data_IF_011175185569
#
_entry.id   IF_011175185569
#
_cell.length_a   1.000
_cell.length_b   1.000
_cell.length_c   1.000
_cell.angle_alpha   90.00
_cell.angle_beta   90.00
_cell.angle_gamma   90.00
#
_symmetry.space_group_name_H-M   'P 1'
#
loop_
_entity.id
_entity.type
_entity.pdbx_description
1 polymer ?
#
# COMPACT_ATOMS: atom_id res chain seq x y z
N UNK A 1 39.55 -10.49 -20.33
CA UNK A 1 38.26 -11.19 -20.29
C UNK A 1 37.84 -10.87 -21.83
N UNK A 2 37.59 -11.88 -22.65
CA UNK A 2 37.45 -11.06 -24.01
C UNK A 2 36.06 -12.54 -24.14
N UNK A 3 34.79 -11.41 -24.75
CA UNK A 3 33.37 -12.35 -24.84
C UNK A 3 33.43 -12.85 -26.18
N UNK A 4 33.44 -13.90 -26.83
CA UNK A 4 33.10 -14.60 -28.04
C UNK A 4 31.59 -14.37 -28.22
N UNK A 5 30.46 -13.69 -29.18
CA UNK A 5 29.71 -13.78 -28.99
C UNK A 5 29.23 -14.84 -30.43
N UNK A 6 28.32 -15.74 -30.11
CA UNK A 6 28.06 -16.54 -31.01
C UNK A 6 26.51 -15.71 -32.50
N UNK A 7 27.10 -15.45 -33.25
CA UNK A 7 26.24 -14.33 -34.47
C UNK A 7 25.28 -14.69 -34.85
N UNK A 8 25.10 -16.45 -34.98
CA UNK A 8 23.85 -17.15 -35.20
C UNK A 8 22.95 -17.43 -34.15
N UNK A 9 23.49 -17.50 -32.95
CA UNK A 9 22.22 -17.56 -31.84
C UNK A 9 21.69 -15.90 -31.57
N UNK A 10 22.45 -14.91 -31.77
CA UNK A 10 21.87 -13.66 -31.86
C UNK A 10 21.18 -13.45 -33.05
N UNK A 11 21.28 -13.61 -34.03
CA UNK A 11 19.98 -13.58 -35.47
C UNK A 11 18.90 -14.55 -35.36
N UNK A 12 18.78 -15.45 -34.57
CA UNK A 12 18.43 -16.33 -34.12
C UNK A 12 17.13 -15.91 -32.93
N UNK A 13 17.96 -15.52 -32.10
CA UNK A 13 17.00 -14.94 -31.15
C UNK A 13 16.49 -13.65 -31.64
N UNK A 14 17.00 -12.23 -32.40
CA UNK A 14 16.32 -11.52 -32.35
C UNK A 14 15.32 -11.83 -33.50
N UNK A 15 15.13 -12.80 -34.49
CA UNK A 15 14.12 -13.67 -35.33
C UNK A 15 12.95 -14.17 -34.54
N UNK A 16 13.08 -14.62 -33.10
CA UNK A 16 12.41 -14.76 -32.58
C UNK A 16 11.30 -14.26 -31.27
N UNK A 17 12.45 -13.07 -31.33
CA UNK A 17 12.00 -11.69 -30.28
C UNK A 17 10.61 -11.06 -31.32
N UNK A 18 11.24 -10.78 -32.74
CA UNK A 18 10.39 -10.00 -33.48
C UNK A 18 8.85 -11.06 -34.03
N UNK A 19 9.30 -12.25 -33.90
CA UNK A 19 7.95 -12.96 -33.99
C UNK A 19 6.65 -13.25 -33.00
N UNK A 20 7.52 -12.89 -31.94
CA UNK A 20 7.10 -12.66 -30.57
C UNK A 20 6.40 -11.42 -30.63
N UNK A 21 7.00 -10.00 -30.45
CA UNK A 21 6.33 -8.45 -30.69
C UNK A 21 4.95 -8.80 -32.00
N UNK A 22 5.43 -9.35 -33.09
CA UNK A 22 4.47 -9.71 -34.00
C UNK A 22 2.91 -10.01 -33.37
N UNK A 23 3.33 -11.30 -32.43
CA UNK A 23 2.34 -12.18 -31.84
C UNK A 23 1.38 -11.20 -30.68
N UNK A 24 2.22 -10.08 -29.90
CA UNK A 24 1.46 -9.35 -29.52
C UNK A 24 0.29 -7.69 -29.38
N UNK A 25 -0.26 -8.10 -28.95
CA UNK A 25 -1.77 -7.55 -29.29
C UNK A 25 -1.13 -6.14 -28.90
N UNK A 26 -1.04 -4.91 -30.60
CA UNK A 26 -1.22 -3.80 -30.44
C UNK A 26 -2.37 -2.75 -29.37
N UNK A 27 -1.93 -2.46 -28.69
CA UNK A 27 -3.13 -1.39 -28.01
C UNK A 27 -2.82 -0.26 -27.99
N UNK A 28 -4.10 0.26 -27.93
CA UNK A 28 -4.33 1.44 -28.58
C UNK A 28 -4.16 2.45 -26.88
N UNK A 29 -3.07 3.61 -27.05
CA UNK A 29 -2.93 4.05 -26.17
C UNK A 29 -4.05 4.44 -24.98
N UNK A 30 -5.50 4.71 -26.08
CA UNK A 30 -6.50 5.30 -25.03
C UNK A 30 -7.19 3.65 -24.28
N UNK A 31 -7.40 2.52 -24.58
CA UNK A 31 -7.36 1.59 -24.00
C UNK A 31 -6.86 1.18 -22.79
N UNK A 32 -4.90 1.35 -23.02
CA UNK A 32 -4.36 1.77 -21.47
C UNK A 32 -4.46 2.37 -20.89
N UNK A 33 -4.69 3.91 -21.25
CA UNK A 33 -5.55 4.61 -19.83
C UNK A 33 -6.68 5.00 -19.47
N UNK A 34 -7.45 3.70 -20.09
CA UNK A 34 -8.82 3.54 -19.66
C UNK A 34 -8.87 2.52 -18.55
N UNK A 35 -7.62 1.97 -18.29
CA UNK A 35 -7.73 1.05 -17.00
C UNK A 35 -7.96 -0.41 -16.86
N UNK A 36 -8.97 -0.40 -17.79
CA UNK A 36 -10.21 -1.68 -17.97
C UNK A 36 -9.69 -2.99 -18.79
N UNK A 37 -8.86 -3.05 -19.28
CA UNK A 37 -7.95 -3.95 -19.71
C UNK A 37 -7.09 -4.10 -18.92
N UNK A 38 -6.48 -3.44 -17.70
CA UNK A 38 -5.25 -3.93 -16.81
C UNK A 38 -5.63 -4.18 -15.34
N UNK A 39 -6.80 -4.82 -15.39
CA UNK A 39 -7.67 -5.60 -14.57
C UNK A 39 -6.53 -6.92 -14.48
N UNK A 40 -6.12 -6.69 -12.58
CA UNK A 40 -5.12 -7.69 -12.16
C UNK A 40 -5.91 -8.99 -12.52
N UNK A 41 -7.08 -9.50 -13.12
CA UNK A 41 -7.83 -10.68 -13.46
C UNK A 41 -7.79 -10.95 -15.27
N UNK A 42 -7.04 -9.81 -15.81
CA UNK A 42 -7.13 -10.01 -17.54
C UNK A 42 -6.14 -10.18 -17.10
N UNK A 43 -4.99 -9.93 -16.46
CA UNK A 43 -3.43 -10.06 -16.80
C UNK A 43 -3.08 -11.57 -15.98
N UNK A 44 -3.55 -12.17 -14.85
CA UNK A 44 -3.94 -13.47 -14.37
C UNK A 44 -4.34 -14.55 -15.45
N UNK A 45 -5.07 -14.46 -16.04
CA UNK A 45 -6.18 -14.78 -17.54
C UNK A 45 -4.74 -14.83 -18.47
N UNK A 46 -4.27 -14.31 -19.11
CA UNK A 46 -3.33 -14.02 -19.99
C UNK A 46 -2.44 -14.82 -19.56
N UNK A 47 -1.89 -14.66 -18.56
CA UNK A 47 -0.98 -15.71 -17.50
C UNK A 47 -1.26 -17.03 -17.91
N UNK A 48 -1.98 -17.86 -17.57
CA UNK A 48 -2.42 -19.20 -17.65
C UNK A 48 -2.67 -19.54 -19.19
N UNK A 49 -3.24 -18.74 -20.07
CA UNK A 49 -3.31 -18.70 -21.60
C UNK A 49 -1.67 -19.21 -21.92
N UNK A 50 -1.26 -18.59 -21.38
CA UNK A 50 0.58 -18.77 -22.06
C UNK A 50 1.29 -20.01 -21.46
N UNK A 51 0.61 -20.12 -20.26
CA UNK A 51 0.95 -21.73 -19.89
C UNK A 51 0.44 -22.96 -20.01
N UNK A 52 -0.95 -22.87 -20.46
CA UNK A 52 -1.44 -23.44 -21.28
C UNK A 52 -1.18 -23.90 -22.71
N UNK A 53 -0.36 -22.86 -23.35
CA UNK A 53 0.16 -23.25 -24.91
C UNK A 53 1.42 -23.60 -24.70
N UNK A 54 2.39 -23.58 -23.62
CA UNK A 54 3.51 -24.42 -22.82
C UNK A 54 3.44 -25.43 -22.88
N UNK A 55 2.17 -25.81 -22.32
CA UNK A 55 2.22 -27.31 -22.28
C UNK A 55 1.37 -28.35 -23.30
N UNK A 56 1.22 -27.42 -24.12
CA UNK A 56 0.64 -27.84 -25.43
C UNK A 56 1.12 -29.00 -26.04
N UNK A 57 1.50 -30.15 -26.01
CA UNK A 57 2.88 -31.37 -26.67
C UNK A 57 3.16 -30.55 -28.62
N UNK A 58 3.77 -29.90 -28.64
CA UNK A 58 4.27 -29.64 -29.81
C UNK A 58 4.39 -31.23 -30.99
N UNK A 59 3.66 -31.23 -32.11
CA UNK A 59 3.53 -32.45 -32.41
C UNK A 59 5.22 -32.58 -33.17
N UNK A 60 5.33 -33.94 -33.14
CA UNK A 60 7.06 -34.64 -33.01
C UNK A 60 7.07 -34.37 -34.40
N UNK A 61 8.04 -33.03 -34.53
CA UNK A 61 9.11 -33.04 -35.64
C UNK A 61 10.20 -33.93 -35.29
N UNK A 62 10.21 -35.05 -35.30
CA UNK A 62 11.54 -36.17 -35.60
C UNK A 62 12.54 -35.55 -35.99
N UNK A 63 13.65 -34.87 -35.24
CA UNK A 63 15.00 -35.15 -35.69
C UNK A 63 15.55 -34.90 -34.32
N UNK A 64 15.93 -36.21 -34.21
CA UNK A 64 17.67 -36.92 -33.79
C UNK A 64 18.55 -35.79 -32.88
N UNK A 65 18.64 -35.39 -31.82
CA UNK A 65 20.21 -34.56 -31.39
C UNK A 65 19.55 -34.71 -29.99
N UNK A 66 20.49 -35.94 -29.64
CA UNK A 66 20.55 -36.62 -27.96
C UNK A 66 21.86 -35.23 -27.41
N UNK A 67 21.33 -34.35 -26.34
CA UNK A 67 21.78 -33.47 -25.14
C UNK A 67 21.48 -33.65 -23.59
N UNK A 68 22.63 -34.17 -23.11
CA UNK A 68 21.85 -34.37 -21.40
C UNK A 68 21.30 -33.62 -20.58
N UNK A 69 20.21 -33.58 -19.76
CA UNK A 69 19.39 -32.91 -18.85
C UNK A 69 19.81 -32.78 -17.52
N UNK A 70 20.29 -31.44 -17.14
CA UNK A 70 20.85 -30.99 -16.24
C UNK A 70 19.97 -30.75 -14.77
N UNK A 71 19.45 -31.58 -13.95
CA UNK A 71 18.70 -31.36 -12.51
C UNK A 71 19.38 -30.23 -11.76
N UNK A 72 18.47 -29.06 -11.69
CA UNK A 72 18.61 -28.48 -10.29
C UNK A 72 17.32 -27.63 -9.98
N UNK A 73 17.16 -28.18 -8.64
CA UNK A 73 16.29 -27.63 -7.93
C UNK A 73 14.78 -26.97 -8.06
N UNK A 74 13.89 -27.52 -7.76
CA UNK A 74 12.47 -27.15 -6.83
C UNK A 74 13.18 -26.39 -5.70
N UNK A 75 12.63 -25.09 -5.28
CA UNK A 75 12.45 -24.60 -4.12
C UNK A 75 11.36 -23.89 -3.75
N UNK A 76 10.50 -24.90 -3.25
CA UNK A 76 8.67 -24.55 -2.71
C UNK A 76 8.72 -23.27 -1.48
N UNK A 77 8.48 -22.14 -2.23
CA UNK A 77 8.19 -21.03 -0.95
C UNK A 77 6.81 -19.98 -1.28
N UNK A 78 5.66 -20.97 -0.86
CA UNK A 78 4.21 -20.54 -0.92
C UNK A 78 4.20 -19.13 -0.47
N UNK A 79 4.05 -18.53 -0.60
CA UNK A 79 3.97 -16.91 -0.30
C UNK A 79 2.34 -16.62 -0.92
N UNK A 80 1.09 -16.92 0.05
CA UNK A 80 -0.01 -16.49 0.09
C UNK A 80 -0.09 -14.62 -0.08
N UNK A 81 -0.80 -14.15 -1.33
CA UNK A 81 -1.10 -12.96 -0.72
C UNK A 81 -1.88 -12.60 -0.32
N UNK A 82 -1.97 -12.01 0.75
CA UNK A 82 -2.86 -11.16 1.78
C UNK A 82 -3.15 -9.85 1.42
N UNK A 83 -4.46 -10.16 0.30
CA UNK A 83 -5.83 -9.08 0.44
C UNK A 83 -5.67 -8.22 1.67
N UNK A 84 -5.52 -7.19 2.01
CA UNK A 84 -6.62 -6.60 2.44
C UNK A 84 -7.37 -4.98 1.83
N UNK A 85 -8.28 -5.33 2.21
CA UNK A 85 -9.72 -4.32 2.13
C UNK A 85 -9.16 -3.01 2.09
N UNK A 86 -8.92 -2.07 1.93
CA UNK A 86 -8.78 -0.58 2.40
C UNK A 86 -10.20 -0.02 2.33
N UNK A 87 -10.47 -0.12 3.02
CA UNK A 87 -12.63 0.35 3.43
C UNK A 87 -12.12 1.73 4.08
N UNK A 88 -11.82 3.09 3.20
CA UNK A 88 -12.24 4.39 3.93
C UNK A 88 -13.62 4.68 3.89
N UNK A 89 -14.24 4.43 4.82
CA UNK A 89 -14.93 5.43 5.86
C UNK A 89 -13.89 6.21 6.39
N UNK A 90 -14.11 7.45 5.84
CA UNK A 90 -13.60 8.99 6.00
C UNK A 90 -15.24 9.83 7.46
N UNK A 91 -15.19 10.25 8.50
CA UNK A 91 -15.63 11.18 9.57
C UNK A 91 -14.87 12.57 9.06
N UNK A 92 -15.79 13.72 9.30
CA UNK A 92 -15.20 15.00 8.75
C UNK A 92 -14.39 15.37 9.97
N UNK A 93 -12.88 16.12 9.81
CA UNK A 93 -11.92 16.81 10.35
C UNK A 93 -12.70 17.87 11.55
N UNK A 94 -12.53 17.80 13.09
CA UNK A 94 -12.52 18.99 13.50
C UNK A 94 -11.23 19.77 13.46
N UNK A 95 -11.88 21.15 13.14
CA UNK A 95 -10.57 22.13 13.25
C UNK A 95 -10.06 22.17 14.70
N UNK A 96 -8.43 23.01 14.35
CA UNK A 96 -8.20 23.12 15.14
C UNK A 96 -7.17 24.61 14.85
N UNK A 97 -7.01 25.80 15.40
CA UNK A 97 -7.02 26.76 16.45
C UNK A 97 -4.79 26.49 16.11
N UNK A 98 -5.33 28.08 15.61
CA UNK A 98 -4.58 28.90 16.17
C UNK A 98 -3.00 28.04 17.18
N UNK A 99 -1.97 28.44 16.37
CA UNK A 99 -0.68 28.77 17.27
C UNK A 99 0.11 29.42 16.49
N UNK A 100 0.27 30.76 16.55
CA UNK A 100 1.04 31.92 16.66
C UNK A 100 2.47 31.67 16.76
N UNK A 101 3.48 31.01 15.92
CA UNK A 101 4.85 31.55 16.06
C UNK A 101 5.50 32.21 14.58
N UNK A 102 5.40 33.45 14.89
CA UNK A 102 6.44 34.41 13.94
C UNK A 102 7.57 33.73 13.90
N UNK A 103 8.31 33.50 12.62
CA UNK A 103 9.44 34.19 12.25
C UNK A 103 9.61 34.45 10.63
N UNK A 104 9.99 35.84 10.07
CA UNK A 104 9.50 36.66 8.98
C UNK A 104 11.19 35.81 8.06
N UNK A 105 10.31 35.69 6.79
CA UNK A 105 11.69 36.15 5.76
C UNK A 105 10.73 37.61 5.34
N UNK A 106 11.70 38.36 5.03
CA UNK A 106 12.40 39.24 3.69
C UNK A 106 11.10 39.88 2.78
N UNK A 107 10.81 40.83 2.69
CA UNK A 107 9.94 41.98 1.92
C UNK A 107 10.79 42.04 0.89
N UNK A 108 10.30 41.23 -0.25
CA UNK A 108 10.45 41.85 -1.55
C UNK A 108 9.79 43.24 -1.91
N UNK A 109 10.49 44.39 -2.90
CA UNK A 109 9.99 45.15 -3.25
C UNK A 109 8.54 45.27 -4.26
N UNK A 110 7.79 45.60 -3.61
CA UNK A 110 6.36 46.35 -4.14
C UNK A 110 6.72 47.13 -5.29
N UNK A 111 5.71 46.67 -6.78
CA UNK A 111 5.95 47.01 -8.11
C UNK A 111 4.83 47.90 -7.70
N UNK A 112 4.49 49.03 -7.75
CA UNK A 112 3.23 50.15 -7.46
C UNK A 112 2.69 49.91 -9.12
N UNK A 113 1.26 49.10 -9.14
CA UNK A 113 0.08 49.60 -9.53
C UNK A 113 -0.22 50.61 -11.17
N UNK A 114 -0.50 49.75 -12.08
CA UNK A 114 -1.46 50.69 -13.12
C UNK A 114 -2.57 49.80 -13.29
N UNK A 115 -3.94 49.92 -12.44
CA UNK A 115 -5.25 49.32 -12.33
C UNK A 115 -6.15 49.77 -13.85
N UNK A 116 -5.89 49.07 -14.81
CA UNK A 116 -6.94 49.31 -15.54
C UNK A 116 -8.32 48.26 -15.56
N UNK A 117 -9.36 48.95 -15.73
CA UNK A 117 -11.13 48.82 -15.21
C UNK A 117 -11.21 47.36 -16.00
N UNK A 118 -12.02 46.25 -15.23
CA UNK A 118 -13.73 45.92 -14.93
C UNK A 118 -13.50 45.71 -16.63
N UNK A 119 -13.34 44.09 -17.23
CA UNK A 119 -13.79 43.65 -17.47
C UNK A 119 -14.27 42.13 -17.24
N UNK A 120 -15.57 41.72 -17.39
CA UNK A 120 -15.87 40.19 -16.60
C UNK A 120 -14.98 39.13 -17.60
N UNK A 121 -14.26 38.37 -16.93
CA UNK A 121 -13.74 37.42 -17.90
C UNK A 121 -13.85 36.49 -17.08
N UNK A 122 -14.75 34.86 -17.59
CA UNK A 122 -15.14 33.86 -17.18
C UNK A 122 -13.49 33.28 -16.60
N UNK A 123 -13.14 33.25 -15.57
CA UNK A 123 -12.15 32.38 -15.13
C UNK A 123 -12.39 30.72 -15.77
N UNK A 124 -11.99 30.48 -17.16
CA UNK A 124 -11.92 29.10 -17.61
C UNK A 124 -10.70 28.63 -17.37
N UNK A 125 -9.85 27.98 -16.56
CA UNK A 125 -9.01 27.65 -16.09
C UNK A 125 -8.71 26.69 -17.17
N UNK A 126 -8.16 26.95 -18.48
CA UNK A 126 -7.37 25.79 -19.29
C UNK A 126 -6.02 25.69 -18.48
N UNK A 127 -6.38 24.16 -17.73
CA UNK A 127 -5.10 23.58 -17.38
C UNK A 127 -3.84 23.52 -18.76
N UNK A 128 -2.76 23.69 -18.02
CA UNK A 128 -1.84 23.86 -19.02
C UNK A 128 -1.60 23.01 -19.76
N UNK A 129 -1.82 23.04 -21.18
CA UNK A 129 -1.78 21.33 -22.50
C UNK A 129 -0.42 21.23 -22.51
N UNK A 130 -0.23 19.85 -21.94
CA UNK A 130 0.73 19.48 -22.00
C UNK A 130 1.53 19.20 -23.41
N UNK A 131 2.16 20.26 -23.88
CA UNK A 131 2.65 20.45 -25.22
C UNK A 131 3.80 18.95 -25.24
N UNK A 132 2.96 17.81 -25.80
CA UNK A 132 3.61 16.89 -25.83
C UNK A 132 5.04 16.67 -26.79
N UNK A 133 6.19 17.36 -26.11
CA UNK A 133 7.06 17.24 -26.87
C UNK A 133 7.64 16.11 -28.17
N UNK A 134 7.08 15.39 -28.17
CA UNK A 134 7.23 14.10 -29.27
C UNK A 134 7.18 14.12 -30.19
N UNK A 135 6.06 15.32 -30.91
CA UNK A 135 6.19 15.11 -32.45
C UNK A 135 7.52 16.49 -33.24
N UNK A 136 7.89 17.11 -32.37
CA UNK A 136 8.85 18.09 -33.00
C UNK A 136 10.45 17.50 -32.63
N UNK A 137 10.17 16.44 -32.27
CA UNK A 137 11.92 15.78 -32.40
C UNK A 137 11.66 14.79 -33.50
N UNK A 138 10.84 14.10 -33.90
CA UNK A 138 10.45 13.10 -34.78
C UNK A 138 10.54 14.16 -36.65
N UNK A 139 10.08 15.38 -36.32
CA UNK A 139 10.08 15.55 -37.77
C UNK A 139 11.58 16.27 -37.97
N UNK A 140 12.28 16.46 -37.07
CA UNK A 140 13.52 17.12 -37.27
C UNK A 140 14.30 16.00 -37.85
N UNK A 141 14.18 14.50 -37.67
CA UNK A 141 14.88 13.51 -37.95
C UNK A 141 14.41 12.97 -39.40
N UNK A 142 13.63 13.40 -40.03
CA UNK A 142 12.88 13.26 -41.44
C UNK A 142 13.68 13.93 -42.99
N UNK A 143 13.71 15.48 -41.84
CA UNK A 143 14.51 16.16 -42.92
C UNK A 143 15.70 16.31 -43.11
N UNK A 144 16.69 15.51 -42.17
CA UNK A 144 17.86 15.22 -42.06
C UNK A 144 18.31 13.35 -43.34
N UNK A 145 17.51 13.20 -43.48
CA UNK A 145 17.75 12.31 -44.15
C UNK A 145 17.70 11.91 -45.64
N UNK A 146 18.09 12.82 -45.96
CA UNK A 146 18.13 12.70 -47.57
C UNK A 146 19.90 12.73 -48.00
N UNK A 147 20.27 10.77 -47.13
CA UNK A 147 21.77 10.59 -46.90
C UNK A 147 22.27 10.62 -48.12
N UNK A 148 22.07 10.82 -49.28
CA UNK A 148 23.22 10.94 -50.23
C UNK A 148 24.12 12.13 -50.79
N UNK A 149 23.29 13.41 -50.06
CA UNK A 149 23.88 14.45 -49.98
C UNK A 149 24.72 14.59 -48.88
N UNK A 150 24.53 13.99 -47.57
CA UNK A 150 25.51 14.32 -46.49
C UNK A 150 26.78 14.15 -46.27
N UNK A 151 27.30 13.34 -47.30
CA UNK A 151 28.70 12.66 -47.30
C UNK A 151 28.96 12.21 -46.24
N UNK A 152 30.98 11.39 -45.89
CA UNK A 152 31.33 10.92 -44.91
C UNK A 152 31.45 11.61 -43.84
N UNK A 153 31.68 13.67 -43.79
CA UNK A 153 31.39 14.10 -42.41
C UNK A 153 30.07 14.40 -42.17
N UNK A 154 28.93 14.63 -42.83
CA UNK A 154 27.70 14.33 -42.22
C UNK A 154 27.11 13.07 -41.67
N UNK A 155 27.61 12.45 -41.83
CA UNK A 155 27.52 11.38 -41.40
C UNK A 155 27.78 11.01 -39.92
N UNK A 156 28.98 11.56 -39.86
CA UNK A 156 29.95 11.69 -38.27
C UNK A 156 29.27 12.82 -37.64
N UNK A 157 28.72 14.08 -37.93
CA UNK A 157 28.21 14.80 -37.74
C UNK A 157 26.80 14.59 -36.72
N UNK A 158 25.97 13.75 -37.42
CA UNK A 158 24.57 12.81 -37.18
C UNK A 158 24.85 12.15 -36.24
N UNK A 159 26.05 11.20 -36.00
CA UNK A 159 26.40 10.44 -35.20
C UNK A 159 27.02 11.10 -33.93
N UNK A 160 27.44 12.33 -34.13
CA UNK A 160 28.19 13.20 -33.09
C UNK A 160 26.90 13.57 -32.21
N UNK A 161 25.96 13.93 -32.66
CA UNK A 161 24.82 15.01 -32.43
C UNK A 161 23.70 13.36 -31.25
N UNK A 162 23.48 11.98 -31.71
CA UNK A 162 23.43 11.16 -31.45
C UNK A 162 23.61 10.90 -29.93
N UNK A 163 25.04 10.85 -30.02
CA UNK A 163 25.64 10.43 -29.00
C UNK A 163 25.39 11.60 -27.74
N UNK A 164 25.72 12.61 -28.27
CA UNK A 164 25.37 13.94 -27.66
C UNK A 164 24.16 13.93 -26.75
N UNK A 165 22.73 13.75 -27.86
CA UNK A 165 21.53 13.53 -26.98
C UNK A 165 21.25 12.16 -26.02
N UNK A 166 22.28 10.88 -26.41
CA UNK A 166 22.29 10.03 -25.25
C UNK A 166 22.80 10.31 -24.50
N UNK A 167 23.77 10.87 -24.00
CA UNK A 167 24.38 11.58 -22.74
C UNK A 167 23.53 12.56 -22.18
N UNK A 168 22.86 13.39 -22.78
CA UNK A 168 22.06 14.46 -22.08
C UNK A 168 21.20 13.69 -21.26
N UNK A 169 20.74 12.41 -22.28
CA UNK A 169 18.90 12.32 -21.78
C UNK A 169 19.37 10.93 -20.53
N UNK A 170 20.80 10.66 -20.45
CA UNK A 170 21.26 9.52 -19.67
C UNK A 170 21.31 10.89 -17.71
N UNK A 171 21.99 11.57 -18.27
CA UNK A 171 22.02 12.72 -17.15
C UNK A 171 21.03 12.99 -16.66
N UNK A 172 20.17 13.12 -17.49
CA UNK A 172 18.87 13.59 -16.79
C UNK A 172 17.99 12.57 -16.32
N UNK A 173 18.29 11.53 -16.41
CA UNK A 173 17.56 10.04 -16.00
C UNK A 173 18.38 9.86 -14.64
N UNK A 174 19.33 10.24 -14.33
CA UNK A 174 20.06 10.11 -13.26
C UNK A 174 20.14 11.04 -12.62
N UNK A 175 19.91 11.97 -12.66
CA UNK A 175 19.28 13.36 -11.29
C UNK A 175 17.85 13.36 -11.05
N UNK A 176 16.93 12.85 -12.08
CA UNK A 176 15.29 12.06 -11.72
C UNK A 176 15.19 11.17 -10.79
N UNK A 177 16.57 9.96 -10.99
CA UNK A 177 16.51 8.71 -10.06
C UNK A 177 17.37 8.68 -9.08
N UNK A 178 18.11 9.70 -8.92
CA UNK A 178 18.73 10.33 -7.90
C UNK A 178 18.28 10.70 -6.71
N UNK A 179 17.71 11.43 -6.70
CA UNK A 179 15.77 12.27 -6.29
C UNK A 179 14.87 11.09 -5.56
N UNK A 180 14.65 10.34 -6.49
CA UNK A 180 13.68 9.29 -6.50
C UNK A 180 14.24 8.44 -5.03
N UNK A 181 15.74 7.86 -5.14
CA UNK A 181 16.19 7.53 -4.09
C UNK A 181 16.04 7.98 -2.78
N UNK A 182 16.22 9.61 -2.26
CA UNK A 182 16.10 10.52 -1.49
C UNK A 182 14.65 10.50 -0.80
N UNK A 183 13.77 10.50 -1.75
CA UNK A 183 12.68 10.10 -1.40
C UNK A 183 12.01 8.75 -0.91
N UNK A 184 12.68 7.74 -1.20
CA UNK A 184 12.47 6.36 -0.86
C UNK A 184 13.30 6.16 0.30
N UNK A 185 13.55 7.07 0.46
CA UNK A 185 14.72 6.29 1.99
C UNK A 185 13.88 7.32 2.90
N UNK A 186 13.57 8.80 2.70
CA UNK A 186 12.47 9.32 3.70
C UNK A 186 11.31 8.52 3.91
N UNK A 187 10.64 8.02 2.86
CA UNK A 187 9.33 7.41 3.03
C UNK A 187 9.77 6.01 3.89
N UNK A 188 10.58 5.17 4.03
CA UNK A 188 11.19 4.35 4.39
C UNK A 188 11.66 4.69 5.92
N UNK A 189 12.11 5.34 6.02
CA UNK A 189 11.98 6.69 7.43
C UNK A 189 11.10 6.62 8.33
N UNK A 190 9.87 7.13 7.89
CA UNK A 190 8.58 7.89 8.04
C UNK A 190 7.98 6.66 8.81
N UNK A 191 8.01 5.40 7.58
CA UNK A 191 7.13 3.79 7.76
C UNK A 191 7.67 3.63 8.89
N UNK A 192 8.82 3.65 9.55
CA UNK A 192 9.38 2.66 10.53
C UNK A 192 9.13 3.40 11.32
N UNK A 193 9.01 5.16 11.73
CA UNK A 193 8.65 6.07 12.57
C UNK A 193 7.19 5.84 12.95
N UNK A 194 6.47 5.42 11.89
CA UNK A 194 5.02 5.01 12.24
C UNK A 194 4.43 3.81 13.05
N UNK A 195 5.41 2.64 12.16
CA UNK A 195 5.12 1.33 13.34
C UNK A 195 5.86 1.88 14.60
N UNK A 196 6.82 2.29 15.08
CA UNK A 196 7.25 2.71 16.42
C UNK A 196 6.52 2.97 17.30
N UNK A 197 5.61 4.15 16.58
CA UNK A 197 4.52 5.19 17.64
C UNK A 197 3.32 4.03 17.48
N UNK A 198 3.04 3.20 16.41
CA UNK A 198 1.73 2.07 17.08
C UNK A 198 2.39 0.96 17.74
N UNK A 199 3.68 0.76 17.90
CA UNK A 199 3.70 -0.75 18.50
C UNK A 199 3.70 0.50 20.38
N UNK A 200 4.53 1.97 20.68
CA UNK A 200 4.07 2.20 21.74
C UNK A 200 2.83 1.69 22.31
N UNK A 201 1.76 2.62 21.19
CA UNK A 201 0.29 2.98 21.39
C UNK A 201 -0.46 1.61 21.67
N UNK A 202 -0.02 0.53 20.79
CA UNK A 202 -0.62 -0.49 21.27
C UNK A 202 -0.10 -1.48 22.47
N UNK A 203 1.12 -1.09 22.89
CA UNK A 203 1.41 -1.41 24.52
C UNK A 203 1.00 -0.61 25.18
N UNK A 204 1.13 0.55 25.00
CA UNK A 204 -0.06 1.56 26.38
C UNK A 204 -1.41 1.19 26.09
N UNK A 205 -2.53 0.16 25.03
CA UNK A 205 -3.94 -0.12 25.04
C UNK A 205 -3.71 -1.14 26.47
N UNK A 206 -3.20 -2.23 25.92
CA UNK A 206 -2.62 -3.70 26.53
C UNK A 206 -2.45 -3.24 27.95
N UNK A 207 -1.71 -2.18 28.39
CA UNK A 207 -1.71 -1.58 29.72
C UNK A 207 -2.87 -1.49 30.44
N UNK A 208 -3.53 -0.04 29.46
CA UNK A 208 -4.75 0.31 30.33
C UNK A 208 -5.63 -0.85 30.51
N UNK A 209 -5.63 -1.64 29.68
CA UNK A 209 -6.69 -2.64 29.73
C UNK A 209 -6.45 -3.04 30.72
N UNK A 210 -5.25 -4.24 31.08
CA UNK A 210 -4.86 -4.84 32.17
C UNK A 210 -5.26 -4.37 33.59
N UNK A 211 -5.12 -2.59 33.66
CA UNK A 211 -5.15 -1.80 35.24
C UNK A 211 -6.46 -1.31 35.02
N UNK A 212 -7.39 -1.19 33.90
CA UNK A 212 -8.70 -1.12 33.73
C UNK A 212 -9.96 -2.60 34.21
N UNK A 213 -9.22 -3.09 34.02
CA UNK A 213 -9.73 -4.63 33.97
C UNK A 213 -9.74 -5.35 35.53
N UNK A 214 -8.43 -4.92 35.74
CA UNK A 214 -8.30 -5.78 37.37
C UNK A 214 -8.77 -4.70 38.18
N UNK A 215 -8.52 -3.69 38.22
CA UNK A 215 -8.77 -2.85 39.18
C UNK A 215 -10.84 -2.79 39.61
N UNK A 216 -11.17 -3.24 38.14
CA UNK A 216 -12.64 -2.93 37.93
C UNK A 216 -13.45 -4.13 38.41
N UNK A 217 -12.68 -5.21 38.19
CA UNK A 217 -13.24 -6.46 38.90
C UNK A 217 -12.67 -6.91 40.36
N UNK A 218 -11.93 -6.23 40.46
CA UNK A 218 -11.56 -6.49 42.40
C UNK A 218 -12.50 -5.20 42.94
N UNK A 219 -12.53 -4.51 42.22
CA UNK A 219 -13.69 -3.46 43.37
C UNK A 219 -15.05 -4.29 42.88
N UNK A 220 -15.49 -4.74 42.00
CA UNK A 220 -17.16 -5.52 41.79
C UNK A 220 -16.91 -6.40 43.07
N UNK A 221 -16.13 -7.55 42.93
CA UNK A 221 -15.78 -8.79 43.94
C UNK A 221 -15.85 -8.50 45.15
N UNK A 222 -14.74 -6.96 45.78
CA UNK A 222 -15.29 -6.50 46.76
C UNK A 222 -16.69 -6.29 47.24
N UNK A 223 -17.32 -5.46 46.45
CA UNK A 223 -18.59 -5.18 46.57
C UNK A 223 -19.74 -6.26 47.03
N UNK A 224 -19.43 -7.26 46.21
CA UNK A 224 -20.37 -8.62 46.51
C UNK A 224 -20.15 -9.85 47.24
N UNK A 225 -18.70 -9.47 47.88
CA UNK A 225 -18.06 -9.94 48.95
C UNK A 225 -18.81 -9.41 50.15
N UNK A 226 -19.08 -8.22 50.32
CA UNK A 226 -19.34 -6.89 51.12
C UNK A 226 -20.99 -7.29 51.50
N UNK A 227 -21.93 -7.55 50.32
CA UNK A 227 -23.42 -7.59 49.99
C UNK A 227 -23.80 -9.35 50.49
N UNK A 228 -22.63 -10.15 49.98
CA UNK A 228 -22.86 -11.75 50.68
C UNK A 228 -22.76 -11.94 52.47
N UNK A 229 -21.80 -10.87 53.03
CA UNK A 229 -21.82 -10.98 54.02
C UNK A 229 -23.03 -10.09 55.12
N UNK A 230 -23.45 -9.43 54.88
CA UNK A 230 -24.80 -8.88 55.18
C UNK A 230 -26.08 -9.68 54.32
N UNK A 231 -26.21 -9.94 53.82
CA UNK A 231 -27.19 -11.24 53.57
C UNK A 231 -26.80 -12.23 54.78
N UNK A 232 -25.84 -12.80 55.02
CA UNK A 232 -25.52 -13.80 55.87
C UNK A 232 -26.10 -13.35 57.29
N UNK A 233 -25.41 -12.41 57.25
CA UNK A 233 -25.89 -11.64 59.08
C UNK A 233 -27.80 -11.47 59.15
N UNK A 234 -28.33 -10.68 58.21
CA UNK A 234 -29.61 -10.80 58.16
C UNK A 234 -30.04 -12.07 58.36
N UNK A 235 -29.70 -13.22 57.54
CA UNK A 235 -30.27 -14.63 57.58
C UNK A 235 -30.05 -15.06 59.03
N UNK A 236 -28.93 -14.94 59.68
CA UNK A 236 -28.20 -15.44 60.88
C UNK A 236 -29.48 -14.84 62.18
N UNK A 237 -29.72 -13.69 62.35
CA UNK A 237 -30.21 -13.13 62.90
C UNK A 237 -32.23 -13.47 62.52
N UNK A 238 -32.56 -14.06 61.76
CA UNK A 238 -34.06 -14.56 60.88
C UNK A 238 -33.84 -15.61 61.74
N UNK A 239 -32.76 -16.46 61.47
CA UNK A 239 -32.66 -17.80 62.14
C UNK A 239 -32.94 -17.96 64.15
N UNK A 240 -32.10 -16.98 64.25
CA UNK A 240 -32.03 -16.57 65.86
C UNK A 240 -33.46 -15.91 66.84
N UNK A 241 -34.13 -14.98 65.79
CA UNK A 241 -35.76 -14.92 65.78
C UNK A 241 -36.32 -15.98 65.95
N UNK A 242 -36.43 -17.05 64.95
CA UNK A 242 -36.98 -18.16 64.86
C UNK A 242 -36.95 -18.77 65.77
N UNK A 243 -35.90 -19.57 66.63
CA UNK A 243 -35.17 -20.11 67.39
C UNK A 243 -35.95 -19.62 69.09
N UNK A 244 -35.79 -18.64 68.88
CA UNK A 244 -36.14 -17.95 69.88
C UNK A 244 -38.14 -17.96 70.08
N UNK A 245 -38.86 -17.57 68.56
CA UNK A 245 -39.98 -17.91 68.53
C UNK A 245 -40.46 -19.26 69.06
N UNK A 246 -39.45 -20.48 68.53
CA UNK A 246 -39.41 -22.04 68.75
C UNK A 246 -39.74 -22.02 70.19
N UNK A 247 -38.48 -21.67 71.26
CA UNK A 247 -38.40 -21.48 72.65
C UNK A 247 -39.75 -21.42 73.08
N UNK A 248 -40.44 -20.20 72.76
CA UNK A 248 -41.52 -19.35 73.14
C UNK A 248 -42.72 -20.20 73.79
N UNK A 249 -43.11 -20.81 71.85
CA UNK A 249 -43.99 -21.95 71.53
C UNK A 249 -43.81 -22.87 72.66
N UNK A 250 -42.78 -23.44 72.63
CA UNK A 250 -42.16 -24.90 73.94
C UNK A 250 -42.59 -24.49 75.06
N UNK A 251 -41.94 -23.53 75.10
CA UNK A 251 -42.42 -23.37 77.14
C UNK A 251 -44.18 -22.63 77.13
N UNK A 252 -44.84 -21.87 76.74
CA UNK A 252 -46.12 -22.34 76.16
C UNK A 252 -46.53 -23.46 76.35
N UNK A 253 -46.41 -24.78 75.76
CA UNK A 253 -46.79 -25.55 75.53
C UNK A 253 -46.61 -26.51 77.34
N UNK A 254 -45.40 -26.54 77.70
CA UNK A 254 -45.18 -26.75 78.97
C UNK A 254 -46.15 -26.27 79.83
N UNK A 255 -46.01 -25.08 79.89
CA UNK A 255 -46.63 -24.38 81.26
C UNK A 255 -48.27 -24.89 80.93
N UNK A 256 -49.16 -25.07 79.47
CA UNK A 256 -50.35 -25.80 79.51
C UNK A 256 -49.84 -27.22 80.21
N UNK A 257 -49.51 -27.78 79.93
CA UNK A 257 -49.08 -29.76 80.33
C UNK A 257 -49.15 -29.51 81.36
N UNK A 258 -48.64 -29.03 82.54
CA UNK A 258 -48.33 -28.53 84.28
C UNK A 258 -49.52 -28.84 84.95
N UNK A 259 -50.67 -27.89 84.34
CA UNK A 259 -51.87 -27.38 84.23
C UNK A 259 -52.73 -28.50 84.58
N UNK A 260 -52.84 -29.22 83.63
CA UNK A 260 -53.94 -30.26 83.79
C UNK A 260 -53.51 -31.33 84.80
N UNK A 261 -52.68 -32.01 85.57
CA UNK A 261 -52.68 -32.17 86.76
C UNK A 261 -52.69 -32.12 88.18
#
# INVERSE_FOLDING_TARGET
>A
MSIAIDTKKLESWERSFIAELKEMPVFRSAEIIKGQEYSTKALADLRKRKERNAQQPQPPVGVEAEAAPLSASQEEASRTPSVFELERNAPPSPHQADRESGDRPNKRPHLDVVLIDDASVSLDISAPHPSDPRPLLYKSFVRAADVECLGLAGVYGALQQYAAHGFALAHAVEKKFGDMEGERSSWAEQRKSSEEENRKLSSALVKSDLEFGNDSIQAEVKRLCEEAAEMREVHQDELKAMGESLKAAQDTIEAHDKTIY
#
